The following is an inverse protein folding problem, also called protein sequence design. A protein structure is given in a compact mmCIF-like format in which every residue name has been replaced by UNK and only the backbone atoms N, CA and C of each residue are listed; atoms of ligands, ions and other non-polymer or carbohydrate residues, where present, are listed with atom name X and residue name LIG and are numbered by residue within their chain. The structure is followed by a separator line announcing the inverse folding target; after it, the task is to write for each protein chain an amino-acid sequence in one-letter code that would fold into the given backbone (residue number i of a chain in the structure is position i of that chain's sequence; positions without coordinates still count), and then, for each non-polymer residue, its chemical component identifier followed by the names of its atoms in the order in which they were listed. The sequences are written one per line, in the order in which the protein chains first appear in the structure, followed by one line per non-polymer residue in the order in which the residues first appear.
data_IF_290696812045
#
_entry.id   IF_290696812045
#
_cell.length_a   1.000
_cell.length_b   1.000
_cell.length_c   1.000
_cell.angle_alpha   90.00
_cell.angle_beta   90.00
_cell.angle_gamma   90.00
#
_symmetry.space_group_name_H-M   'P 1'
#
loop_
_entity.id
_entity.type
_entity.pdbx_description
1 polymer ?
#
# COMPACT_ATOMS: atom_id res chain seq x y z
N UNK A 1 5.48 10.33 21.46
CA UNK A 1 5.85 8.95 19.70
C UNK A 1 5.69 10.12 18.30
N UNK A 2 7.13 10.12 18.20
CA UNK A 2 7.20 10.70 17.23
C UNK A 2 6.76 10.35 15.71
N UNK A 3 5.40 10.79 15.08
CA UNK A 3 5.09 10.14 13.73
C UNK A 3 5.87 10.43 12.75
N UNK A 4 7.06 9.22 12.27
CA UNK A 4 7.80 9.44 11.26
C UNK A 4 7.12 9.52 9.68
N UNK A 5 7.74 10.69 9.42
CA UNK A 5 7.57 10.91 8.00
C UNK A 5 7.75 10.10 7.59
N UNK A 6 6.59 9.24 6.80
CA UNK A 6 7.17 8.64 5.18
C UNK A 6 8.34 9.51 4.33
N UNK A 7 9.37 8.47 4.16
CA UNK A 7 10.82 9.06 3.38
C UNK A 7 9.85 8.32 1.37
N UNK A 8 10.71 9.38 1.25
CA UNK A 8 10.61 9.09 -0.23
C UNK A 8 10.67 7.68 -0.96
N UNK A 9 11.07 7.04 -0.34
CA UNK A 9 10.73 5.59 -0.99
C UNK A 9 9.74 5.13 -0.73
N UNK A 10 9.19 5.41 0.61
CA UNK A 10 7.39 5.31 1.19
C UNK A 10 6.72 5.55 0.06
N UNK A 11 6.94 6.90 0.00
CA UNK A 11 5.92 7.70 -0.86
C UNK A 11 5.72 7.63 -2.57
N UNK A 12 6.77 7.05 -3.13
CA UNK A 12 7.05 6.08 -4.62
C UNK A 12 6.07 4.75 -4.23
N UNK A 13 6.41 3.95 -3.67
CA UNK A 13 5.65 3.07 -3.00
C UNK A 13 4.82 2.77 -2.84
N UNK A 14 4.09 3.51 -1.98
CA UNK A 14 2.39 4.00 -2.50
C UNK A 14 1.73 3.96 -3.51
N UNK A 15 2.40 4.78 -4.20
CA UNK A 15 1.85 4.74 -5.84
C UNK A 15 1.64 3.74 -6.32
N UNK A 16 2.92 3.07 -6.30
CA UNK A 16 2.86 1.81 -6.58
C UNK A 16 1.80 0.77 -6.47
N UNK A 17 1.53 0.57 -5.29
CA UNK A 17 0.61 -0.37 -4.52
C UNK A 17 -1.09 0.25 -5.50
N UNK A 18 -1.19 1.77 -5.70
CA UNK A 18 -2.37 2.36 -6.20
C UNK A 18 -2.47 2.24 -7.74
N UNK A 19 -1.66 1.87 -8.19
CA UNK A 19 -1.05 1.53 -9.79
C UNK A 19 -1.88 0.16 -9.51
N UNK A 20 -1.11 -1.12 -9.37
CA UNK A 20 -1.66 -1.70 -8.68
C UNK A 20 -2.84 -2.23 -8.76
N UNK A 21 -3.56 -1.90 -7.83
CA UNK A 21 -4.83 -2.41 -7.36
C UNK A 21 -6.17 -1.48 -8.37
N UNK A 22 -5.32 -0.07 -8.79
CA UNK A 22 -6.34 0.13 -10.27
C UNK A 22 -6.32 -0.71 -11.53
N UNK A 23 -5.28 -1.32 -12.29
CA UNK A 23 -4.82 -2.15 -12.87
C UNK A 23 -5.56 -3.61 -12.91
N UNK A 24 -5.76 -3.92 -11.36
CA UNK A 24 -6.22 -5.58 -11.27
C UNK A 24 -7.91 -5.09 -10.78
N UNK A 25 -8.36 -4.11 -10.41
CA UNK A 25 -10.00 -3.66 -10.54
C UNK A 25 -9.98 -3.10 -12.41
N UNK A 26 -9.27 -2.57 -13.07
CA UNK A 26 -9.74 -2.84 -14.29
C UNK A 26 -9.95 -3.65 -15.15
N UNK A 27 -8.93 -4.49 -14.89
CA UNK A 27 -8.79 -5.91 -15.52
C UNK A 27 -9.86 -6.74 -15.10
N UNK A 28 -10.64 -6.45 -14.36
CA UNK A 28 -12.13 -7.29 -13.41
C UNK A 28 -13.02 -6.15 -14.25
N UNK A 29 -13.19 -5.52 -14.62
CA UNK A 29 -14.37 -4.19 -15.18
C UNK A 29 -15.40 -4.06 -13.90
N UNK A 30 -14.76 -3.90 -12.83
CA UNK A 30 -15.38 -3.09 -11.53
C UNK A 30 -15.21 -1.59 -11.61
N UNK A 31 -15.95 -1.21 -10.85
CA UNK A 31 -15.38 0.39 -10.50
C UNK A 31 -15.06 0.73 -9.28
N UNK A 32 -14.83 1.76 -9.10
CA UNK A 32 -13.97 2.22 -7.58
C UNK A 32 -14.98 1.89 -6.89
N UNK A 33 -16.18 2.45 -6.85
CA UNK A 33 -17.54 1.84 -5.94
C UNK A 33 -18.09 0.62 -6.09
N UNK A 34 -17.55 -0.57 -6.46
CA UNK A 34 -18.26 -1.61 -6.29
C UNK A 34 -17.05 -2.19 -5.42
N UNK A 35 -15.81 -1.85 -6.11
CA UNK A 35 -14.60 -2.56 -5.06
C UNK A 35 -14.29 -1.50 -3.48
N UNK A 36 -14.63 -0.64 -3.35
CA UNK A 36 -14.95 0.00 -2.47
C UNK A 36 -15.83 -0.79 -1.48
N UNK A 37 -17.43 -0.56 -1.65
CA UNK A 37 -18.56 -1.43 -1.12
C UNK A 37 -18.13 -2.56 -0.60
N UNK A 38 -17.83 -3.27 -1.69
CA UNK A 38 -17.35 -4.64 -1.39
C UNK A 38 -16.81 -5.06 -0.19
N UNK A 39 -15.04 -4.40 -0.32
CA UNK A 39 -14.04 -4.14 0.20
C UNK A 39 -14.63 -3.63 2.11
N UNK A 40 -15.54 -3.14 2.13
CA UNK A 40 -16.22 -2.51 3.28
C UNK A 40 -15.82 -1.26 3.68
N UNK A 41 -15.56 -0.50 2.50
CA UNK A 41 -14.85 0.78 1.89
C UNK A 41 -15.41 2.10 1.49
N UNK A 42 -15.27 3.41 1.99
CA UNK A 42 -15.92 4.17 1.28
C UNK A 42 -15.75 4.51 0.18
N UNK A 43 -16.00 5.09 -0.98
CA UNK A 43 -15.57 5.02 -2.02
C UNK A 43 -14.17 6.14 -2.33
N UNK A 44 -14.47 7.31 -0.97
CA UNK A 44 -13.27 8.26 -0.73
C UNK A 44 -12.56 7.85 -0.62
N UNK A 45 -12.14 6.65 0.17
CA UNK A 45 -11.07 5.60 0.79
C UNK A 45 -10.52 5.20 0.20
N UNK A 46 -11.23 4.24 -1.10
CA UNK A 46 -10.73 4.01 -1.80
C UNK A 46 -9.99 4.69 -2.49
N UNK A 47 -10.36 5.37 -3.50
CA UNK A 47 -10.06 7.04 -4.72
C UNK A 47 -8.28 6.96 -4.01
N UNK A 48 -8.18 7.39 -2.54
CA UNK A 48 -7.37 7.60 -1.84
C UNK A 48 -5.98 6.48 -1.85
N UNK A 49 -6.62 4.97 -1.87
CA UNK A 49 -5.57 4.18 -1.69
C UNK A 49 -5.35 4.06 -3.28
N UNK A 50 -6.21 3.59 -4.72
CA UNK A 50 -5.54 4.59 -5.78
C UNK A 50 -4.69 5.43 -6.19
N UNK A 51 -5.24 6.29 -5.26
CA UNK A 51 -3.97 7.74 -5.85
C UNK A 51 -2.74 7.45 -4.99
N UNK A 52 -2.46 6.55 -4.12
CA UNK A 52 -1.47 6.17 -3.32
C UNK A 52 -1.26 7.47 -2.45
N UNK A 53 -2.24 8.27 -2.32
CA UNK A 53 -2.25 9.82 -1.13
C UNK A 53 -3.04 9.29 -0.38
N UNK A 54 -3.16 9.50 0.64
CA UNK A 54 -4.29 9.85 2.25
C UNK A 54 -4.64 11.10 2.17
N UNK A 55 -3.77 12.40 1.96
CA UNK A 55 -4.03 13.65 1.91
C UNK A 55 -2.90 14.26 0.57
N UNK A 56 -2.63 15.33 -0.10
CA UNK A 56 -1.69 15.90 -0.84
C UNK A 56 -0.75 15.78 -0.51
N UNK A 57 0.51 15.47 -0.35
CA UNK A 57 1.52 15.45 -0.19
C UNK A 57 2.08 13.84 0.57
N UNK A 58 1.10 13.18 0.92
CA UNK A 58 1.07 12.37 2.30
C UNK A 58 0.81 10.94 1.67
N UNK A 59 1.78 10.16 1.64
CA UNK A 59 1.30 8.94 1.12
C UNK A 59 0.05 8.16 1.55
N UNK A 60 -0.61 7.33 1.18
CA UNK A 60 -1.34 6.28 1.34
C UNK A 60 -0.43 5.22 2.48
N UNK A 61 -1.61 5.06 3.63
CA UNK A 61 -1.03 4.00 4.24
C UNK A 61 -2.19 2.92 4.65
N UNK A 62 -2.37 2.50 3.57
CA UNK A 62 -3.83 1.52 4.24
C UNK A 62 -3.63 0.48 4.81
N UNK A 63 -4.28 0.07 6.37
CA UNK A 63 -4.47 -0.86 7.33
C UNK A 63 -3.87 -2.13 6.21
N UNK A 64 -3.28 -2.86 6.98
CA UNK A 64 -3.41 -4.32 6.27
C UNK A 64 -4.89 -5.22 6.07
N UNK A 65 -5.81 -4.80 7.07
CA UNK A 65 -7.07 -5.09 6.49
C UNK A 65 -7.51 -4.83 5.50
N UNK A 66 -7.36 -3.41 5.16
CA UNK A 66 -7.68 -2.52 3.99
C UNK A 66 -7.24 -3.62 2.75
N UNK A 67 -6.00 -3.60 2.90
CA UNK A 67 -5.27 -4.68 1.78
C UNK A 67 -5.82 -5.67 1.28
N UNK A 68 -6.09 -7.07 2.27
CA UNK A 68 -6.46 -8.23 2.66
C UNK A 68 -8.10 -8.13 2.01
N UNK A 69 -8.73 -6.99 2.78
CA UNK A 69 -10.03 -6.97 1.77
C UNK A 69 -9.80 -6.75 0.47
N UNK A 70 -9.49 -5.29 0.34
CA UNK A 70 -8.70 -5.42 -1.59
C UNK A 70 -8.69 -6.54 -2.36
N UNK A 71 -7.53 -7.43 -1.76
CA UNK A 71 -6.99 -8.22 -2.35
C UNK A 71 -7.86 -9.22 -2.66
N UNK A 72 -8.93 -9.54 -1.75
CA UNK A 72 -10.18 -10.78 -1.64
C UNK A 72 -11.43 -10.53 -2.72
N UNK A 73 -11.97 -9.10 -2.99
CA UNK A 73 -12.76 -8.50 -3.88
C UNK A 73 -11.81 -8.78 -5.05
N UNK A 74 -10.77 -8.34 -5.19
CA UNK A 74 -10.00 -8.30 -6.51
C UNK A 74 -9.53 -10.25 -6.91
N UNK A 75 -9.49 -10.95 -6.03
CA UNK A 75 -9.59 -12.35 -6.24
C UNK A 75 -7.86 -12.12 -6.41
N UNK A 76 -6.97 -11.96 -6.07
CA UNK A 76 -5.56 -11.81 -6.03
C UNK A 76 -4.94 -12.10 -4.93
N UNK A 77 -3.66 -12.09 -4.78
CA UNK A 77 -3.09 -12.50 -3.61
C UNK A 77 -2.53 -11.27 -3.16
N UNK A 78 -1.93 -11.04 -1.56
CA UNK A 78 -1.00 -9.86 -1.55
C UNK A 78 0.00 -9.46 -2.20
N UNK A 79 1.07 -10.75 -2.58
CA UNK A 79 1.95 -10.49 -3.89
C UNK A 79 1.63 -9.49 -5.20
N UNK A 80 0.67 -10.25 -5.43
CA UNK A 80 0.09 -9.58 -7.00
C UNK A 80 -0.09 -7.83 -6.65
N UNK A 81 -0.94 -7.72 -5.47
CA UNK A 81 -1.40 -6.64 -5.21
C UNK A 81 -0.45 -5.33 -4.89
N UNK A 82 0.76 -5.91 -3.86
CA UNK A 82 1.77 -5.25 -3.18
C UNK A 82 3.09 -5.71 -3.89
N UNK A 83 3.73 -4.74 -5.01
CA UNK A 83 4.92 -5.09 -5.93
C UNK A 83 6.28 -4.98 -4.92
N UNK A 84 6.60 -6.66 -5.86
CA UNK A 84 8.19 -6.14 -4.93
C UNK A 84 8.93 -5.91 -5.69
N UNK A 85 10.62 -5.38 -5.51
CA UNK A 85 10.69 -5.11 -4.34
C UNK A 85 10.40 -4.36 -3.08
N UNK A 86 9.65 -4.63 -1.83
CA UNK A 86 9.08 -3.90 -0.68
C UNK A 86 10.42 -2.68 -0.76
N UNK A 87 10.00 -1.20 -0.69
CA UNK A 87 11.47 -0.67 0.12
C UNK A 87 11.55 -1.33 1.67
N UNK A 88 13.20 -0.73 1.98
CA UNK A 88 13.35 -0.98 3.31
C UNK A 88 12.63 -0.26 4.30
N UNK A 89 11.53 -0.91 5.06
CA UNK A 89 11.22 -0.12 5.81
C UNK A 89 11.97 -0.22 7.46
N UNK A 90 13.03 -0.42 7.27
CA UNK A 90 13.78 -0.77 8.76
C UNK A 90 14.73 0.69 8.28
N UNK A 91 14.85 1.46 7.33
CA UNK A 91 15.78 2.26 7.15
C UNK A 91 16.04 3.44 8.10
N UNK A 92 15.14 3.67 8.47
CA UNK A 92 15.43 4.73 9.82
C UNK A 92 14.82 4.26 10.69
N UNK A 93 15.40 3.40 11.63
CA UNK A 93 14.97 2.83 12.64
C UNK A 93 16.97 3.03 13.20
N UNK A 94 17.12 3.42 14.58
CA UNK A 94 18.04 3.63 15.27
C UNK A 94 18.60 2.36 15.38
N UNK A 95 19.07 1.54 14.74
CA UNK A 95 19.19 0.54 15.35
C UNK A 95 20.26 -0.28 14.70
N UNK A 96 22.09 -0.53 14.60
CA UNK A 96 23.00 -0.98 14.12
C UNK A 96 22.75 -2.08 13.30
N UNK A 97 23.45 -2.22 12.18
CA UNK A 97 23.96 -3.55 11.45
C UNK A 97 24.19 -4.89 12.56
N UNK A 98 23.73 -5.85 12.12
CA UNK A 98 23.81 -6.82 12.83
C UNK A 98 25.41 -7.29 13.10
N UNK A 99 26.30 -7.68 14.21
CA UNK A 99 27.54 -7.59 14.06
C UNK A 99 27.75 -9.12 13.04
N UNK A 100 28.60 -8.14 12.20
CA UNK A 100 29.56 -8.90 11.52
C UNK A 100 29.86 -10.33 11.78
N UNK A 101 29.69 -11.16 11.65
CA UNK A 101 30.37 -12.61 12.92
C UNK A 101 31.90 -12.75 12.53
N UNK A 102 32.60 -12.29 13.48
CA UNK A 102 33.71 -12.50 13.22
C UNK A 102 33.80 -14.59 13.33
N UNK A 103 34.77 -14.67 12.01
CA UNK A 103 35.46 -16.15 12.24
C UNK A 103 35.52 -16.60 13.51
#
# INVERSE_FOLDING_TARGET
MAKRRPDGPWHQYAREIGASIQRHRIDRGLTQEQVAYAAGLTRYTFQKFEKGESMPETPANPSLRNVMAIAQVLGVTLDELVPQPWPDLRAGLPYPPPPTGGA
#
